data_IF_568422712870
#
_entry.id   IF_568422712870
#
_cell.length_a   1.000
_cell.length_b   1.000
_cell.length_c   1.000
_cell.angle_alpha   90.00
_cell.angle_beta   90.00
_cell.angle_gamma   90.00
#
_symmetry.space_group_name_H-M   'P 1'
#
loop_
_entity.id
_entity.type
_entity.pdbx_description
1 polymer ?
#
# COMPACT_ATOMS: atom_id res chain seq x y z
N UNK A 1 16.00 -4.94 10.39
CA UNK A 1 15.61 -4.05 9.72
C UNK A 1 15.46 -4.60 8.05
N UNK A 2 16.73 -4.51 7.44
CA UNK A 2 16.32 -4.66 5.79
C UNK A 2 15.28 -6.19 5.56
N UNK A 3 15.29 -6.87 6.23
CA UNK A 3 14.31 -8.12 5.97
C UNK A 3 12.94 -7.71 5.75
N UNK A 4 12.45 -6.52 7.46
CA UNK A 4 11.87 -5.96 7.50
C UNK A 4 11.02 -5.46 6.07
N UNK A 5 12.22 -4.28 5.79
CA UNK A 5 12.20 -3.33 5.08
C UNK A 5 11.59 -4.01 3.35
N UNK A 6 12.25 -5.08 3.24
CA UNK A 6 12.20 -4.95 1.86
C UNK A 6 10.65 -6.39 1.41
N UNK A 7 10.40 -6.80 2.69
CA UNK A 7 8.75 -7.46 3.17
C UNK A 7 8.02 -6.81 2.63
N UNK A 8 7.79 -5.70 3.33
CA UNK A 8 6.73 -4.77 3.56
C UNK A 8 6.74 -3.89 1.91
N UNK A 9 8.36 -3.70 1.10
CA UNK A 9 8.30 -3.11 0.26
C UNK A 9 7.64 -3.79 -0.92
N UNK A 10 7.34 -5.24 -1.21
CA UNK A 10 7.59 -6.48 -1.82
C UNK A 10 5.88 -6.16 -2.05
N UNK A 11 5.13 -6.15 -0.75
CA UNK A 11 4.00 -6.52 -0.84
C UNK A 11 3.26 -5.26 -0.91
N UNK A 12 3.91 -4.09 -0.42
CA UNK A 12 3.50 -2.68 -0.43
C UNK A 12 3.01 -2.61 -2.15
N UNK A 13 4.27 -2.73 -2.91
CA UNK A 13 4.71 -2.76 -4.61
C UNK A 13 3.74 -3.56 -5.26
N UNK A 14 2.88 -4.95 -4.61
CA UNK A 14 2.41 -5.49 -5.24
C UNK A 14 1.01 -5.08 -5.65
N UNK A 15 0.48 -4.72 -4.22
CA UNK A 15 -0.54 -4.06 -4.40
C UNK A 15 -0.89 -2.83 -4.70
N UNK A 16 0.14 -2.11 -5.11
CA UNK A 16 0.13 -0.41 -5.72
C UNK A 16 0.22 -1.21 -7.16
N UNK A 17 1.20 -2.13 -7.81
CA UNK A 17 0.58 -2.47 -9.31
C UNK A 17 -0.67 -2.91 -9.68
N UNK A 18 -1.61 -4.00 -8.48
CA UNK A 18 -2.80 -4.52 -8.87
C UNK A 18 -3.79 -3.17 -8.75
N UNK A 19 -3.40 -2.45 -7.99
CA UNK A 19 -4.30 -1.19 -8.33
C UNK A 19 -4.30 -0.13 -9.18
N UNK A 20 -3.15 -0.06 -10.16
CA UNK A 20 -2.65 1.14 -11.23
C UNK A 20 -3.44 0.28 -12.00
N UNK A 21 -3.31 -1.26 -12.15
CA UNK A 21 -4.13 -2.01 -13.20
C UNK A 21 -5.87 -1.76 -13.40
N UNK A 22 -6.14 -1.87 -12.00
CA UNK A 22 -7.97 -1.75 -11.75
C UNK A 22 -7.99 -0.15 -12.51
N UNK A 23 -7.61 1.09 -11.73
CA UNK A 23 -7.55 2.20 -12.09
C UNK A 23 -7.41 2.21 -13.76
N UNK A 24 -6.46 2.02 -14.68
CA UNK A 24 -6.64 1.52 -15.97
C UNK A 24 -7.86 0.92 -16.87
N UNK A 25 -8.29 -0.42 -15.96
CA UNK A 25 -9.01 -0.81 -16.10
C UNK A 25 -10.88 0.16 -16.40
N UNK A 26 -11.16 0.88 -15.12
CA UNK A 26 -11.78 1.64 -14.79
C UNK A 26 -12.32 2.50 -15.98
N UNK A 27 -10.86 3.66 -16.14
CA UNK A 27 -10.86 4.34 -17.32
C UNK A 27 -11.06 3.97 -18.59
N UNK A 28 -10.75 2.66 -19.05
CA UNK A 28 -11.27 2.15 -20.29
C UNK A 28 -12.74 1.94 -20.08
N UNK A 29 -13.28 1.40 -19.18
CA UNK A 29 -15.18 0.88 -19.19
C UNK A 29 -15.64 2.19 -19.36
N UNK A 30 -15.46 2.98 -18.01
CA UNK A 30 -16.03 4.88 -18.24
C UNK A 30 -15.94 5.20 -19.83
N UNK A 31 -14.56 5.29 -20.55
CA UNK A 31 -15.07 5.63 -21.94
C UNK A 31 -15.36 5.00 -22.92
N UNK A 32 -16.42 3.69 -22.63
CA UNK A 32 -17.19 2.67 -23.27
C UNK A 32 -18.93 2.81 -22.85
N UNK A 33 -18.64 3.44 -22.05
CA UNK A 33 -20.08 3.76 -21.39
C UNK A 33 -20.73 2.69 -20.46
N UNK A 34 -19.80 1.62 -20.22
CA UNK A 34 -20.21 0.58 -18.80
C UNK A 34 -20.28 0.50 -18.04
N UNK A 35 -21.49 1.46 -17.27
CA UNK A 35 -21.66 1.64 -15.95
C UNK A 35 -21.57 0.37 -14.88
N UNK A 36 -22.59 -0.78 -15.61
CA UNK A 36 -22.14 -1.41 -14.22
C UNK A 36 -20.45 -2.41 -14.31
N UNK A 37 -19.92 -2.36 -15.17
CA UNK A 37 -18.26 -3.07 -15.28
C UNK A 37 -17.61 -1.52 -14.17
N UNK A 38 -17.93 -0.85 -14.75
CA UNK A 38 -17.36 0.46 -13.61
C UNK A 38 -17.46 0.04 -12.62
N UNK A 39 -18.99 0.34 -12.33
CA UNK A 39 -18.95 -0.01 -10.55
C UNK A 39 -18.20 -0.87 -9.91
N UNK A 40 -18.56 -2.57 -10.65
CA UNK A 40 -17.58 -3.42 -10.27
C UNK A 40 -16.05 -3.32 -9.67
N UNK A 41 -15.41 -2.65 -10.88
CA UNK A 41 -14.16 -2.25 -10.89
C UNK A 41 -13.62 -1.22 -9.71
N UNK A 42 -14.83 0.00 -9.26
CA UNK A 42 -14.06 0.58 -8.81
C UNK A 42 -14.98 0.06 -6.95
N UNK A 43 -15.75 -1.21 -7.15
CA UNK A 43 -16.01 -1.75 -5.68
C UNK A 43 -14.73 -2.30 -5.46
N UNK A 44 -13.91 -3.37 -6.51
CA UNK A 44 -13.04 -4.00 -6.22
C UNK A 44 -11.60 -2.97 -5.86
N UNK A 45 -11.42 -2.20 -6.43
CA UNK A 45 -10.55 -0.85 -6.23
C UNK A 45 -10.34 -0.13 -4.78
N UNK A 46 -11.51 0.16 -3.89
CA UNK A 46 -11.90 0.44 -3.34
C UNK A 46 -11.38 -0.76 -1.86
N UNK A 47 -11.32 -1.67 -1.83
CA UNK A 47 -10.89 -3.53 -1.11
C UNK A 47 -9.80 -3.22 -1.56
N UNK A 48 -8.72 -2.54 -2.76
CA UNK A 48 -7.38 -2.96 -2.97
C UNK A 48 -6.57 -1.56 -1.94
N UNK A 49 -7.79 -0.75 -2.22
CA UNK A 49 -6.66 0.70 -1.55
C UNK A 49 -7.22 0.38 0.49
N UNK A 50 -8.42 -0.25 0.67
CA UNK A 50 -8.55 -0.22 2.15
C UNK A 50 -7.38 -1.60 2.55
N UNK A 51 -6.72 -2.68 1.50
CA UNK A 51 -5.76 -3.45 2.29
C UNK A 51 -4.54 -2.79 2.03
N UNK A 52 -4.22 -2.07 1.17
CA UNK A 52 -3.06 -1.07 1.17
C UNK A 52 -2.70 -0.08 2.35
N UNK A 53 -3.83 0.41 2.51
CA UNK A 53 -4.18 1.46 3.99
C UNK A 53 -3.59 0.82 5.16
N UNK A 54 -4.38 -0.77 5.26
CA UNK A 54 -3.99 -1.27 6.41
C UNK A 54 -3.19 -1.89 6.65
N UNK A 55 -1.78 -2.25 4.97
CA UNK A 55 -1.02 -3.05 5.62
C UNK A 55 0.38 -1.48 5.69
N UNK A 56 -0.47 -0.55 5.28
CA UNK A 56 0.61 0.52 5.61
C UNK A 56 0.53 1.22 7.23
N UNK A 57 -0.62 1.42 7.43
CA UNK A 57 -0.93 1.59 8.99
C UNK A 57 0.24 0.48 10.09
N UNK A 58 -0.14 -1.06 9.36
CA UNK A 58 0.17 -1.82 10.26
C UNK A 58 1.82 -1.61 10.53
N UNK A 59 2.30 -1.30 9.20
CA UNK A 59 4.21 -1.09 9.24
C UNK A 59 4.50 0.33 10.27
N UNK A 60 3.49 1.24 10.03
CA UNK A 60 3.61 2.54 10.89
C UNK A 60 3.54 2.30 12.24
N UNK A 61 2.64 1.96 13.03
CA UNK A 61 2.74 0.83 14.21
C UNK A 61 3.60 0.25 14.42
N UNK A 62 4.22 -0.74 13.37
CA UNK A 62 5.40 -1.62 14.12
C UNK A 62 6.45 -0.20 14.23
N UNK A 63 6.83 0.40 13.21
CA UNK A 63 7.52 1.54 13.20
C UNK A 63 7.75 2.48 14.67
N UNK A 64 6.44 2.76 14.62
CA UNK A 64 6.25 3.96 15.99
C UNK A 64 6.74 3.28 17.48
N UNK A 65 5.80 2.36 17.60
CA UNK A 65 5.79 1.24 18.77
C UNK A 65 7.07 0.54 19.14
N UNK A 66 7.75 0.11 18.29
CA UNK A 66 8.85 -1.02 18.80
C UNK A 66 9.88 -0.43 17.85
N UNK A 67 10.30 0.15 16.42
CA UNK A 67 11.65 0.19 16.08
C UNK A 67 12.51 1.13 16.27
N UNK A 68 11.43 2.58 16.29
CA UNK A 68 11.96 3.72 17.08
C UNK A 68 11.99 3.97 18.70
N UNK A 69 11.38 3.23 19.48
CA UNK A 69 12.02 3.18 20.93
C UNK A 69 13.05 2.65 21.32
N UNK A 70 13.26 1.63 20.12
CA UNK A 70 14.52 0.04 20.03
C UNK A 70 15.68 1.37 19.63
N UNK A 71 15.77 2.15 19.25
CA UNK A 71 16.30 2.48 17.89
C UNK A 71 18.01 3.41 19.12
N UNK A 72 18.50 2.29 19.43
CA UNK A 72 19.74 3.46 20.42
C UNK A 72 20.73 4.35 19.47
N UNK A 73 20.82 4.21 18.34
CA UNK A 73 21.95 5.08 17.42
C UNK A 73 20.93 5.72 16.23
N UNK A 74 21.80 6.76 15.96
CA UNK A 74 21.29 8.01 15.32
C UNK A 74 21.04 7.35 13.33
N UNK A 75 21.91 6.51 13.27
CA UNK A 75 21.68 5.57 11.90
C UNK A 75 20.27 5.13 11.50
N UNK A 76 20.37 4.10 13.11
CA UNK A 76 18.77 3.52 12.76
C UNK A 76 17.80 3.88 13.24
N UNK A 77 17.48 5.61 13.61
CA UNK A 77 16.48 6.50 13.97
C UNK A 77 16.37 7.31 12.71
N UNK A 78 17.31 7.76 11.89
CA UNK A 78 17.59 7.86 10.48
C UNK A 78 16.50 6.68 9.04
N UNK A 79 16.75 5.89 9.44
CA UNK A 79 16.54 4.41 8.84
C UNK A 79 14.91 4.41 9.15
N UNK A 80 14.55 4.73 10.14
CA UNK A 80 12.92 4.49 10.24
C UNK A 80 11.97 5.52 10.22
N UNK A 81 12.52 6.76 9.99
CA UNK A 81 11.88 8.07 9.89
C UNK A 81 12.06 8.02 8.18
N UNK A 82 12.26 7.73 7.28
CA UNK A 82 12.36 7.76 5.91
C UNK A 82 11.28 6.13 4.89
#
# INVERSE_FOLDING_TARGET
>A
RNLLSVGYKNVIGARRASWRIFSSIEQKEEGRGNEHNVKKIKEYRQKVESELNKICNDIMTVIDEHLIPSATGGESTVFYYK
#
